data_IF_056280766935
#
_entry.id   IF_056280766935
#
_cell.length_a   1.000
_cell.length_b   1.000
_cell.length_c   1.000
_cell.angle_alpha   90.00
_cell.angle_beta   90.00
_cell.angle_gamma   90.00
#
_symmetry.space_group_name_H-M   'P 1'
#
loop_
_entity.id
_entity.type
_entity.pdbx_description
1 polymer ?
#
# COMPACT_ATOMS: atom_id res chain seq x y z
N UNK A 1 11.96 -2.31 -3.87
CA UNK A 1 12.26 -0.80 -4.44
C UNK A 1 14.18 -1.24 -4.73
N UNK A 2 14.21 -1.15 -6.28
CA UNK A 2 15.50 -1.29 -6.58
C UNK A 2 15.62 0.25 -6.55
N UNK A 3 17.07 0.09 -6.22
CA UNK A 3 17.59 1.56 -6.31
C UNK A 3 18.81 1.73 -7.14
N UNK A 4 18.75 2.09 -8.17
CA UNK A 4 19.89 1.84 -9.89
C UNK A 4 21.00 2.62 -9.43
N UNK A 5 20.75 4.20 -9.13
CA UNK A 5 21.59 4.99 -8.59
C UNK A 5 22.84 4.29 -7.56
N UNK A 6 22.73 3.82 -6.63
CA UNK A 6 23.74 2.80 -5.66
C UNK A 6 23.45 1.10 -5.65
N UNK A 7 23.09 0.85 -6.99
CA UNK A 7 22.97 -0.42 -7.07
C UNK A 7 22.61 -1.32 -5.88
N UNK A 8 21.00 -1.07 -5.16
CA UNK A 8 21.15 -1.80 -4.15
C UNK A 8 19.66 -2.41 -4.34
N UNK A 9 19.02 -3.16 -3.47
CA UNK A 9 17.85 -3.56 -3.64
C UNK A 9 17.14 -3.55 -2.04
N UNK A 10 15.76 -3.20 -2.10
CA UNK A 10 15.36 -2.41 -0.43
C UNK A 10 14.29 -3.12 -0.62
N UNK A 11 14.29 -4.13 0.30
CA UNK A 11 13.03 -4.92 0.74
C UNK A 11 12.55 -4.59 2.15
N UNK A 12 11.01 -4.22 2.03
CA UNK A 12 10.07 -3.40 2.74
C UNK A 12 9.04 -4.24 3.33
N UNK A 13 9.05 -4.74 4.45
CA UNK A 13 7.32 -5.15 5.03
C UNK A 13 7.50 -4.24 6.26
N UNK A 14 5.72 -4.30 6.40
CA UNK A 14 5.21 -4.52 7.66
C UNK A 14 5.26 -5.41 8.79
N UNK A 15 5.24 -5.30 9.94
CA UNK A 15 5.53 -5.57 11.23
C UNK A 15 4.25 -5.18 12.35
N UNK A 16 3.50 -5.59 12.47
CA UNK A 16 2.88 -6.02 13.90
C UNK A 16 2.79 -6.41 15.22
N UNK A 17 2.96 -5.37 16.05
CA UNK A 17 2.57 -6.12 17.59
C UNK A 17 1.26 -5.89 17.93
N UNK A 18 1.02 -6.86 17.98
CA UNK A 18 -1.02 -6.66 18.52
C UNK A 18 -0.84 -6.57 20.02
N UNK A 19 0.16 -6.97 20.93
CA UNK A 19 0.33 -6.63 22.38
C UNK A 19 0.55 -5.29 22.63
N UNK A 20 1.25 -4.39 22.01
CA UNK A 20 1.62 -3.23 21.99
C UNK A 20 1.06 -2.15 21.29
N UNK A 21 0.31 -2.66 20.68
CA UNK A 21 -0.56 -1.66 19.51
C UNK A 21 0.66 -0.78 18.42
N UNK A 22 1.80 -1.35 18.28
CA UNK A 22 2.60 -0.67 17.40
C UNK A 22 2.35 -1.73 15.72
N UNK A 23 2.29 -1.06 14.86
CA UNK A 23 2.66 -1.08 14.03
C UNK A 23 3.77 -0.36 12.73
N UNK A 24 4.70 -1.17 12.45
CA UNK A 24 6.13 -0.91 11.93
C UNK A 24 6.35 -0.99 10.30
N UNK A 25 6.71 -0.35 9.92
CA UNK A 25 7.20 0.09 8.34
C UNK A 25 8.80 -0.79 8.45
N UNK A 26 9.30 -1.85 8.06
CA UNK A 26 10.78 -2.48 8.06
C UNK A 26 11.46 -2.22 6.80
N UNK A 27 12.52 -2.12 7.24
CA UNK A 27 13.24 -2.40 5.68
C UNK A 27 14.69 -3.40 5.90
N UNK A 28 15.50 -3.42 4.84
CA UNK A 28 16.74 -4.11 4.72
C UNK A 28 17.06 -3.72 3.31
N UNK A 29 18.38 -3.88 3.29
CA UNK A 29 18.72 -3.49 1.91
C UNK A 29 19.84 -4.47 1.82
N UNK A 30 20.01 -4.57 0.13
CA UNK A 30 21.46 -5.88 -0.24
C UNK A 30 21.62 -5.45 -1.81
N UNK A 31 22.64 -5.34 -2.21
CA UNK A 31 23.72 -5.21 -3.41
C UNK A 31 23.88 -6.59 -4.22
N UNK A 32 23.81 -8.22 -3.73
CA UNK A 32 23.77 -9.15 -3.86
C UNK A 32 22.88 -10.14 -3.86
N UNK A 33 21.44 -9.30 -3.35
CA UNK A 33 20.34 -10.98 -3.32
C UNK A 33 20.47 -11.92 -2.18
N UNK A 34 21.98 -12.04 -1.18
CA UNK A 34 22.27 -13.06 -0.48
C UNK A 34 22.32 -12.14 0.83
N UNK A 35 23.08 -11.32 0.87
CA UNK A 35 23.29 -10.71 2.04
C UNK A 35 22.74 -9.76 2.51
N UNK A 36 21.62 -9.30 3.63
CA UNK A 36 20.92 -9.08 3.59
C UNK A 36 21.65 -7.44 5.18
N UNK A 37 21.22 -6.20 5.01
CA UNK A 37 21.67 -5.41 6.20
C UNK A 37 20.60 -5.80 7.51
N UNK A 38 21.14 -5.25 8.38
CA UNK A 38 20.14 -5.64 9.64
C UNK A 38 18.98 -4.87 9.34
N UNK A 39 17.74 -5.04 9.60
CA UNK A 39 16.27 -4.64 9.80
C UNK A 39 16.52 -3.24 10.23
N UNK A 40 15.93 -2.29 9.80
CA UNK A 40 15.39 -1.05 10.30
C UNK A 40 14.35 -0.44 10.25
N UNK A 41 14.05 0.01 11.18
CA UNK A 41 12.54 1.06 11.29
C UNK A 41 12.48 1.85 10.36
N UNK A 42 11.40 2.16 9.50
CA UNK A 42 11.36 3.15 8.46
C UNK A 42 10.15 3.91 8.82
N UNK A 43 8.93 3.29 9.61
CA UNK A 43 8.01 4.06 9.91
C UNK A 43 7.33 3.32 10.91
N UNK A 44 7.30 4.25 12.05
CA UNK A 44 6.46 3.65 13.39
C UNK A 44 5.70 4.30 13.79
N UNK A 45 4.26 3.45 13.68
CA UNK A 45 2.83 3.81 14.06
C UNK A 45 2.19 3.35 15.07
N UNK A 46 0.88 4.33 16.30
CA UNK A 46 0.07 3.81 17.14
C UNK A 46 -1.26 2.88 16.23
N UNK A 47 -0.74 1.79 16.03
CA UNK A 47 -2.09 1.13 15.33
C UNK A 47 -3.44 1.43 16.38
N UNK A 48 -4.04 2.15 17.36
CA UNK A 48 -4.92 2.81 17.51
C UNK A 48 -5.49 4.08 16.80
N UNK A 49 -4.30 4.45 16.37
CA UNK A 49 -4.86 6.04 15.38
C UNK A 49 -4.56 5.58 13.95
N UNK A 50 -3.33 5.41 13.78
CA UNK A 50 -3.34 5.12 12.48
C UNK A 50 -2.59 3.87 11.95
N UNK A 51 -3.44 2.21 11.69
CA UNK A 51 -2.76 1.34 11.95
C UNK A 51 -2.65 0.78 10.09
N UNK A 52 -1.65 1.28 9.37
CA UNK A 52 -0.83 0.91 8.51
C UNK A 52 -0.87 -0.56 7.48
N UNK A 53 -1.54 -0.58 6.29
CA UNK A 53 -1.29 -1.08 5.61
C UNK A 53 -0.80 -1.48 4.13
N UNK A 54 0.09 -2.44 3.49
CA UNK A 54 0.13 -2.28 2.30
C UNK A 54 1.28 -0.90 2.03
N UNK A 55 2.36 -1.19 2.53
CA UNK A 55 3.37 0.02 1.71
C UNK A 55 3.64 -0.10 0.93
N UNK A 56 3.06 0.10 -0.53
CA UNK A 56 3.83 0.31 -1.73
C UNK A 56 4.41 1.68 -1.71
N UNK A 57 5.72 0.97 -1.83
CA UNK A 57 7.46 1.89 -2.10
C UNK A 57 7.91 2.16 -3.48
N UNK A 58 8.08 3.63 -4.20
CA UNK A 58 9.00 3.65 -5.09
C UNK A 58 9.75 4.62 -4.44
N UNK A 59 11.25 4.62 -5.75
CA UNK A 59 12.00 5.67 -5.47
C UNK A 59 12.29 6.21 -7.00
N UNK A 60 11.96 7.82 -6.88
CA UNK A 60 12.12 8.47 -8.44
C UNK A 60 12.42 9.93 -8.05
N UNK A 61 13.73 10.44 -8.81
CA UNK A 61 14.35 11.65 -9.09
C UNK A 61 14.39 12.08 -7.78
N UNK A 62 15.36 11.14 -6.90
CA UNK A 62 15.82 11.58 -5.36
C UNK A 62 15.27 11.13 -4.07
N UNK A 63 13.78 11.07 -4.20
CA UNK A 63 12.98 10.68 -3.50
C UNK A 63 11.89 9.48 -3.12
N UNK A 64 11.87 9.20 -2.23
CA UNK A 64 11.16 8.22 -1.89
C UNK A 64 9.43 8.26 -1.57
N UNK A 65 8.63 7.67 -2.35
CA UNK A 65 7.17 7.93 -2.29
C UNK A 65 6.26 6.62 -2.02
N UNK A 66 5.64 7.14 -0.85
CA UNK A 66 4.94 5.52 -0.02
C UNK A 66 3.24 5.74 -0.12
N UNK A 67 2.64 5.09 -0.91
CA UNK A 67 1.46 4.76 -0.65
C UNK A 67 0.85 3.77 0.26
N UNK A 68 -0.05 4.12 1.54
CA UNK A 68 -0.40 3.11 1.91
C UNK A 68 -1.93 3.01 2.82
N UNK A 69 -2.88 1.79 3.47
CA UNK A 69 -4.08 2.04 3.58
C UNK A 69 -4.22 2.42 5.14
N UNK A 70 -4.59 3.48 5.70
CA UNK A 70 -5.24 3.30 6.87
C UNK A 70 -6.11 2.24 7.13
N UNK A 71 -6.44 1.26 8.31
CA UNK A 71 -6.79 0.25 8.45
C UNK A 71 -8.21 1.11 9.43
N UNK A 72 -7.91 2.31 9.81
CA UNK A 72 -8.72 2.96 10.78
C UNK A 72 -10.09 3.81 9.98
N UNK A 73 -10.40 4.37 10.82
CA UNK A 73 -10.99 5.71 9.89
C UNK A 73 -11.37 5.44 8.31
N UNK A 74 -12.41 4.53 8.22
CA UNK A 74 -13.37 4.67 6.67
C UNK A 74 -11.79 3.84 5.86
N UNK A 75 -10.80 3.86 6.05
CA UNK A 75 -10.00 3.19 5.16
C UNK A 75 -9.24 4.14 4.23
N UNK A 76 -8.59 5.51 4.38
CA UNK A 76 -8.34 6.34 3.43
C UNK A 76 -6.80 5.52 2.81
N UNK A 77 -6.56 5.67 1.52
CA UNK A 77 -5.43 5.50 1.18
C UNK A 77 -4.16 6.96 1.44
N UNK A 78 -3.09 6.44 2.07
CA UNK A 78 -2.37 7.45 2.48
C UNK A 78 -1.40 8.20 1.77
N UNK A 79 -0.90 9.13 1.39
CA UNK A 79 0.51 9.27 0.72
C UNK A 79 1.48 10.14 1.57
N UNK A 80 3.00 9.66 1.33
CA UNK A 80 4.31 10.13 2.21
C UNK A 80 5.04 10.35 1.26
N UNK A 81 5.72 11.25 1.57
CA UNK A 81 7.25 10.84 1.09
C UNK A 81 8.59 11.40 1.41
N UNK A 82 9.74 11.03 1.43
CA UNK A 82 11.17 10.95 1.96
C UNK A 82 11.74 11.21 1.31
N UNK A 83 13.31 11.95 1.69
CA UNK A 83 14.17 12.03 0.92
C UNK A 83 15.52 11.09 0.88
N UNK A 84 15.13 10.02 2.83
CA UNK A 84 16.09 8.96 2.89
C UNK A 84 15.57 7.93 3.12
N UNK A 85 14.24 7.89 2.97
CA UNK A 85 13.45 6.77 3.31
C UNK A 85 13.33 6.49 4.74
N UNK A 86 13.33 7.33 6.07
CA UNK A 86 13.34 7.49 7.07
C UNK A 86 12.51 8.11 7.69
N UNK A 87 13.33 9.66 7.22
CA UNK A 87 11.91 10.77 7.51
C UNK A 87 10.83 11.21 6.61
N UNK A 88 9.54 10.86 7.00
CA UNK A 88 8.27 10.86 5.82
C UNK A 88 8.02 12.43 6.50
N UNK A 89 7.13 12.54 5.16
CA UNK A 89 5.86 13.48 5.47
C UNK A 89 5.07 13.45 6.36
N UNK A 90 4.19 14.62 6.85
CA UNK A 90 2.66 14.07 7.15
C UNK A 90 1.74 14.09 6.22
N UNK A 91 1.17 12.64 6.48
CA UNK A 91 0.87 11.65 5.27
C UNK A 91 -0.86 13.20 4.75
N UNK A 92 -0.68 12.88 3.70
CA UNK A 92 -1.42 13.50 2.51
C UNK A 92 -3.18 12.13 2.34
N UNK A 93 -4.07 12.51 2.58
CA UNK A 93 -5.09 11.42 2.40
C UNK A 93 -5.68 11.90 0.42
N UNK A 94 -5.09 10.63 -0.08
CA UNK A 94 -5.94 10.42 -1.79
C UNK A 94 -7.27 9.62 -1.87
N UNK A 95 -8.35 10.25 -2.38
CA UNK A 95 -9.65 10.26 -2.73
C UNK A 95 -9.56 9.51 -4.11
N UNK A 96 -9.69 7.81 -3.54
CA UNK A 96 -10.08 7.24 -4.48
C UNK A 96 -11.64 6.90 -4.94
N UNK A 97 -12.13 6.83 -6.40
CA UNK A 97 -13.22 7.10 -6.72
C UNK A 97 -13.59 5.93 -7.84
N UNK A 98 -14.19 5.18 -6.23
CA UNK A 98 -14.87 3.59 -6.66
C UNK A 98 -15.87 3.89 -7.13
N UNK A 99 -16.50 2.57 -8.33
CA UNK A 99 -17.56 2.80 -8.57
C UNK A 99 -18.57 2.45 -7.50
N UNK A 100 -18.58 2.71 -6.28
CA UNK A 100 -19.70 2.44 -5.26
C UNK A 100 -18.60 3.23 -3.98
N UNK A 101 -19.76 4.14 -3.68
CA UNK A 101 -19.05 4.69 -2.18
C UNK A 101 -19.16 4.20 -0.81
N UNK A 102 -19.90 2.77 -1.13
CA UNK A 102 -19.41 1.71 0.09
C UNK A 102 -18.41 0.97 -0.19
N UNK A 103 -17.34 0.88 -0.87
CA UNK A 103 -15.95 0.46 -1.19
C UNK A 103 -15.10 0.82 -0.27
N UNK A 104 -14.52 0.29 0.43
CA UNK A 104 -12.84 0.63 0.80
C UNK A 104 -12.12 0.00 0.74
N UNK A 105 -10.61 0.62 0.70
CA UNK A 105 -9.52 -0.16 0.13
C UNK A 105 -8.82 -0.60 1.13
N UNK A 106 -8.24 -1.64 0.89
CA UNK A 106 -7.30 -2.91 1.79
C UNK A 106 -5.91 -2.91 1.47
N UNK A 107 -5.48 -3.50 0.59
CA UNK A 107 -4.44 -3.64 -0.11
C UNK A 107 -4.21 -3.14 -1.10
N UNK A 108 -2.74 -2.44 -1.41
CA UNK A 108 -2.79 -1.68 -2.84
C UNK A 108 -1.06 -2.07 -2.85
N UNK A 109 -0.91 -1.86 -4.32
CA UNK A 109 0.60 -1.43 -4.87
C UNK A 109 0.24 -0.38 -5.86
N UNK A 110 1.65 0.38 -5.88
CA UNK A 110 2.16 1.23 -6.85
C UNK A 110 2.77 0.67 -7.99
N UNK A 111 2.93 1.05 -9.18
CA UNK A 111 4.25 1.11 -9.86
C UNK A 111 4.41 2.86 -10.88
N UNK A 112 5.52 2.92 -11.45
CA UNK A 112 5.57 4.20 -11.98
C UNK A 112 6.14 3.91 -13.27
N UNK A 113 5.35 4.37 -14.35
CA UNK A 113 5.71 3.93 -15.76
C UNK A 113 6.01 5.17 -16.96
N UNK A 114 6.01 4.63 -17.94
CA UNK A 114 5.74 6.29 -19.00
C UNK A 114 4.82 6.80 -18.92
N UNK A 115 3.78 6.45 -18.27
CA UNK A 115 2.19 6.84 -18.49
C UNK A 115 2.08 7.59 -17.20
N UNK A 116 2.92 7.21 -16.03
CA UNK A 116 2.21 8.01 -14.82
C UNK A 116 2.48 7.27 -13.93
N UNK A 117 1.68 7.16 -12.93
CA UNK A 117 1.52 6.22 -11.42
C UNK A 117 0.60 5.46 -11.72
N UNK A 118 0.58 3.93 -11.77
CA UNK A 118 -0.42 2.92 -12.20
C UNK A 118 -0.62 2.70 -10.83
N UNK A 119 -1.88 2.30 -10.42
CA UNK A 119 -2.22 1.44 -8.93
C UNK A 119 -3.23 0.13 -8.82
N UNK A 120 -2.68 -0.89 -8.78
CA UNK A 120 -3.65 -1.95 -8.62
C UNK A 120 -4.19 -1.58 -6.71
N UNK A 121 -5.47 -1.39 -6.33
CA UNK A 121 -5.93 -1.98 -5.03
C UNK A 121 -7.13 -2.55 -4.91
N UNK A 122 -7.08 -3.65 -4.28
CA UNK A 122 -8.28 -3.95 -3.32
C UNK A 122 -9.03 -3.82 -2.48
N UNK A 123 -10.19 -3.79 -3.09
CA UNK A 123 -11.18 -3.34 -2.25
C UNK A 123 -12.26 -4.06 -1.49
N UNK A 124 -13.13 -4.10 -0.65
CA UNK A 124 -14.06 -4.60 0.05
C UNK A 124 -15.73 -3.85 0.31
N UNK A 125 -16.62 -4.18 0.28
CA UNK A 125 -17.66 -3.45 0.65
C UNK A 125 -17.89 -3.19 1.98
N UNK A 126 -18.37 -1.96 2.78
CA UNK A 126 -18.41 -2.26 3.60
C UNK A 126 -19.87 -2.36 4.13
N UNK A 127 -19.70 -3.63 5.55
CA UNK A 127 -20.70 -4.31 6.25
C UNK A 127 -20.47 -5.62 5.73
N UNK A 128 -20.12 -5.99 4.91
CA UNK A 128 -20.26 -7.38 4.46
C UNK A 128 -19.31 -8.66 5.70
N UNK A 129 -19.91 -9.54 6.35
CA UNK A 129 -19.37 -10.14 7.45
C UNK A 129 -17.83 -11.00 6.77
N UNK A 130 -17.80 -11.40 5.25
CA UNK A 130 -16.88 -12.02 4.42
C UNK A 130 -16.29 -11.14 3.45
N UNK A 131 -16.29 -10.19 3.84
CA UNK A 131 -15.01 -8.61 2.88
C UNK A 131 -15.22 -9.26 1.49
N UNK A 132 -16.24 -9.65 0.49
CA UNK A 132 -15.79 -9.60 -0.53
C UNK A 132 -14.91 -8.85 -1.35
N UNK A 133 -13.82 -9.11 -1.75
CA UNK A 133 -13.11 -8.57 -2.41
C UNK A 133 -12.30 -8.63 -3.83
N UNK A 134 -12.88 -7.29 -4.63
CA UNK A 134 -12.41 -7.33 -5.81
C UNK A 134 -11.47 -6.66 -6.40
N UNK A 135 -10.65 -6.97 -7.10
CA UNK A 135 -9.95 -5.93 -7.37
C UNK A 135 -9.62 -4.21 -8.41
N UNK A 136 -8.82 -3.75 -8.30
CA UNK A 136 -9.39 -2.32 -8.72
C UNK A 136 -8.14 -1.96 -9.44
N UNK A 137 -8.12 -0.90 -10.73
CA UNK A 137 -7.18 -0.29 -11.52
C UNK A 137 -7.70 0.93 -11.37
N UNK A 138 -6.19 1.61 -11.48
CA UNK A 138 -6.54 2.81 -11.46
C UNK A 138 -5.17 3.72 -11.92
N UNK A 139 -5.09 4.91 -12.30
CA UNK A 139 -3.86 5.79 -12.83
C UNK A 139 -4.17 7.02 -12.77
N UNK A 140 -2.62 7.36 -12.04
CA UNK A 140 -2.32 9.45 -12.32
C UNK A 140 -1.33 9.38 -13.34
N UNK A 141 -1.46 10.54 -13.20
CA UNK A 141 -0.49 11.75 -13.84
C UNK A 141 0.58 12.38 -12.57
N UNK A 142 0.07 12.32 -11.86
CA UNK A 142 0.65 12.70 -10.06
C UNK A 142 0.52 11.62 -9.18
N UNK A 143 1.21 11.90 -8.11
CA UNK A 143 0.82 10.92 -7.16
C UNK A 143 -0.26 11.35 -6.24
N UNK A 144 -1.17 12.10 -6.47
CA UNK A 144 -2.88 12.07 -5.80
C UNK A 144 -3.89 12.13 -6.55
N UNK A 145 -4.15 12.25 -7.94
CA UNK A 145 -4.97 12.75 -8.88
C UNK A 145 -5.29 11.29 -9.94
N UNK A 146 -6.17 10.22 -8.89
CA UNK A 146 -6.09 8.99 -9.41
C UNK A 146 -7.80 9.17 -10.49
N UNK A 147 -7.38 8.39 -11.29
CA UNK A 147 -9.27 8.37 -12.24
C UNK A 147 -9.74 7.12 -11.20
N UNK A 148 -10.97 7.17 -12.04
CA UNK A 148 -11.91 6.79 -11.95
C UNK A 148 -11.63 5.08 -11.81
N UNK A 149 -11.60 3.99 -10.96
CA UNK A 149 -11.09 3.10 -9.76
C UNK A 149 -12.35 2.21 -11.18
N UNK A 150 -11.45 0.87 -12.23
CA UNK A 150 -12.71 -0.02 -12.65
C UNK A 150 -12.13 -1.04 -12.27
N UNK A 151 -13.21 -2.39 -11.99
CA UNK A 151 -12.91 -3.20 -11.40
C UNK A 151 -12.40 -4.02 -12.90
N UNK A 152 -11.13 -4.84 -12.41
CA UNK A 152 -10.33 -5.87 -13.21
C UNK A 152 -10.82 -7.27 -12.86
N UNK A 153 -10.77 -7.71 -12.14
CA UNK A 153 -11.27 -9.10 -11.10
C UNK A 153 -12.03 -9.29 -9.77
N UNK A 154 -13.18 -9.76 -10.00
CA UNK A 154 -13.68 -10.71 -9.19
C UNK A 154 -14.08 -11.50 -8.74
N UNK A 155 -13.94 -12.08 -6.98
CA UNK A 155 -14.06 -13.53 -6.70
C UNK A 155 -15.20 -14.20 -7.45
N UNK A 156 -14.59 -15.71 -7.76
CA UNK A 156 -15.34 -16.11 -8.44
C UNK A 156 -16.73 -16.48 -7.55
N UNK A 157 -18.04 -17.02 -8.48
CA UNK A 157 -19.19 -16.91 -7.76
C UNK A 157 -19.78 -17.99 -6.79
N UNK A 158 -18.57 -19.46 -7.33
CA UNK A 158 -18.23 -20.55 -6.58
C UNK A 158 -18.33 -20.71 -4.72
N UNK A 159 -19.63 -20.53 -4.61
CA UNK A 159 -19.68 -20.55 -2.64
C UNK A 159 -18.48 -21.22 -1.80
N UNK A 160 -16.88 -21.94 -2.10
CA UNK A 160 -16.45 -22.70 -1.25
C UNK A 160 -16.12 -21.19 0.05
N UNK A 161 -15.86 -21.81 1.05
CA UNK A 161 -15.46 -20.73 2.02
C UNK A 161 -14.29 -19.78 1.81
N UNK A 162 -13.61 -20.88 0.83
CA UNK A 162 -11.99 -19.98 0.65
C UNK A 162 -12.44 -19.11 -0.66
N UNK A 163 -13.30 -19.63 -1.40
CA UNK A 163 -13.88 -18.46 -2.74
C UNK A 163 -13.68 -17.28 -2.34
N UNK A 164 -14.48 -16.49 -1.45
CA UNK A 164 -15.22 -15.66 -0.29
C UNK A 164 -14.39 -14.79 0.06
N UNK A 165 -12.77 -15.28 0.23
CA UNK A 165 -11.50 -14.45 1.00
C UNK A 165 -11.07 -13.37 -0.08
N UNK A 166 -11.47 -13.48 -1.21
CA UNK A 166 -11.00 -12.25 -2.02
C UNK A 166 -9.78 -12.88 -2.69
N UNK A 167 -9.47 -11.51 -3.59
CA UNK A 167 -7.59 -11.56 -4.05
C UNK A 167 -6.60 -11.19 -2.65
N UNK A 168 -5.53 -12.09 -2.87
CA UNK A 168 -4.93 -11.51 -1.88
C UNK A 168 -3.61 -11.13 -2.57
#
# INVERSE_FOLDING_TARGET
VYRKDIDTLECYWRQVDNRTRIDKIMKRTTTDGIHWSKAQNVLVSDARTDRILSPAIIYENGRYKMWTVNCKRKFPVLYRESKDGFHWTTPSTIQLKYPSDRLRSWHLDVIHTEKGYEMLVVAFYKGHRHREMNLYYTSSKNEHDFKKCITILKPSEKKKAWDNRGIY
#
